data_IF_563251875607
#
_entry.id   IF_563251875607
#
_cell.length_a   1.000
_cell.length_b   1.000
_cell.length_c   1.000
_cell.angle_alpha   90.00
_cell.angle_beta   90.00
_cell.angle_gamma   90.00
#
_symmetry.space_group_name_H-M   'P 1'
#
loop_
_entity.id
_entity.type
_entity.pdbx_description
1 polymer ?
#
# COMPACT_ATOMS: atom_id res chain seq x y z
N UNK A 1 -19.10 -4.89 -51.23
CA UNK A 1 -20.16 -3.48 -51.17
C UNK A 1 -20.37 -3.56 -49.43
N UNK A 2 -19.24 -2.87 -49.06
CA UNK A 2 -19.08 -3.23 -47.51
C UNK A 2 -19.38 -1.59 -46.81
N UNK A 3 -20.39 -1.14 -45.89
CA UNK A 3 -20.66 -0.13 -45.76
C UNK A 3 -19.73 0.43 -44.21
N UNK A 4 -18.89 1.02 -44.20
CA UNK A 4 -18.13 1.54 -42.82
C UNK A 4 -19.40 2.65 -42.12
N UNK A 5 -19.31 1.82 -41.01
CA UNK A 5 -20.17 2.54 -39.86
C UNK A 5 -19.29 3.56 -38.75
N UNK A 6 -19.43 4.77 -39.31
CA UNK A 6 -18.71 5.83 -38.92
C UNK A 6 -19.53 6.46 -37.52
N UNK A 7 -18.97 5.84 -36.14
CA UNK A 7 -19.78 6.17 -35.01
C UNK A 7 -18.95 7.56 -34.90
N UNK A 8 -19.52 8.94 -34.75
CA UNK A 8 -18.92 10.14 -34.14
C UNK A 8 -18.76 9.93 -32.43
N UNK A 9 -17.46 10.25 -32.13
CA UNK A 9 -17.37 10.49 -31.14
C UNK A 9 -17.79 11.67 -30.47
N UNK A 10 -18.23 12.35 -29.42
CA UNK A 10 -18.54 13.52 -29.31
C UNK A 10 -17.68 13.92 -27.81
N UNK A 11 -16.75 15.00 -28.12
CA UNK A 11 -15.72 15.04 -26.95
C UNK A 11 -16.76 16.11 -26.12
N UNK A 12 -16.81 16.28 -24.72
CA UNK A 12 -17.33 16.74 -24.34
C UNK A 12 -16.31 18.20 -23.43
N UNK A 13 -16.61 19.40 -23.92
CA UNK A 13 -15.79 20.42 -23.77
C UNK A 13 -14.99 20.75 -22.49
N UNK A 14 -13.67 20.92 -22.87
CA UNK A 14 -13.07 21.66 -22.23
C UNK A 14 -13.19 22.96 -21.89
N UNK A 15 -14.00 23.02 -20.39
CA UNK A 15 -14.38 24.42 -19.90
C UNK A 15 -12.99 24.82 -19.34
N UNK A 16 -12.48 25.77 -19.46
CA UNK A 16 -11.59 26.47 -18.95
C UNK A 16 -12.29 27.89 -17.76
N UNK A 17 -12.29 27.86 -16.99
CA UNK A 17 -12.14 28.48 -16.01
C UNK A 17 -11.34 29.36 -15.43
N UNK A 18 -10.79 30.77 -16.09
CA UNK A 18 -9.98 31.68 -15.78
C UNK A 18 -10.14 32.35 -14.60
N UNK A 19 -10.11 32.23 -13.49
CA UNK A 19 -10.73 33.08 -12.48
C UNK A 19 -9.43 34.22 -12.21
N UNK A 20 -10.03 35.46 -13.03
CA UNK A 20 -8.94 36.82 -12.79
C UNK A 20 -9.27 36.79 -11.34
N UNK A 21 -7.64 37.67 -10.77
CA UNK A 21 -7.74 38.79 -9.88
C UNK A 21 -8.37 39.74 -10.30
N UNK A 22 -9.95 40.00 -9.46
CA UNK A 22 -10.58 41.61 -9.55
C UNK A 22 -10.08 42.29 -8.28
N UNK A 23 -8.85 43.29 -8.78
CA UNK A 23 -9.07 44.66 -7.97
C UNK A 23 -9.49 45.30 -7.69
N UNK A 24 -10.27 45.45 -6.70
CA UNK A 24 -11.75 45.87 -6.25
C UNK A 24 -11.89 46.80 -4.94
N UNK A 25 -10.78 47.59 -4.86
CA UNK A 25 -11.07 48.41 -3.70
C UNK A 25 -12.42 49.05 -3.28
N UNK A 26 -12.82 49.21 -1.88
CA UNK A 26 -14.43 49.23 -1.52
C UNK A 26 -14.05 49.96 -0.06
N UNK A 27 -13.43 51.25 0.17
CA UNK A 27 -14.22 51.74 1.89
C UNK A 27 -15.58 51.28 1.59
N UNK A 28 -15.70 50.96 2.86
CA UNK A 28 -16.90 51.66 3.68
C UNK A 28 -16.11 51.25 5.41
N UNK A 29 -16.37 52.81 5.91
CA UNK A 29 -16.01 52.57 7.61
C UNK A 29 -17.10 51.56 8.48
N UNK A 30 -16.53 51.20 9.11
CA UNK A 30 -17.36 50.37 10.60
C UNK A 30 -16.73 50.91 11.49
N UNK A 31 -16.98 51.46 12.53
CA UNK A 31 -17.05 52.07 13.89
C UNK A 31 -16.49 51.35 14.59
N UNK A 32 -15.32 51.82 15.87
CA UNK A 32 -14.70 51.34 16.76
C UNK A 32 -15.75 50.85 17.83
N UNK A 33 -15.27 49.60 18.55
CA UNK A 33 -15.98 49.81 20.05
C UNK A 33 -14.92 49.38 20.97
N UNK A 34 -13.97 49.80 21.75
CA UNK A 34 -12.64 49.85 22.16
C UNK A 34 -13.21 49.43 23.82
N UNK A 35 -12.90 48.18 24.09
CA UNK A 35 -12.91 47.52 24.97
C UNK A 35 -12.25 46.34 25.68
N UNK A 36 -11.26 46.52 25.90
CA UNK A 36 -10.73 45.56 27.29
C UNK A 36 -9.12 45.04 27.44
N UNK A 37 -7.95 45.34 28.33
CA UNK A 37 -7.08 44.81 28.27
C UNK A 37 -7.19 44.54 29.85
N UNK A 38 -6.80 43.13 29.99
CA UNK A 38 -5.84 42.35 31.35
C UNK A 38 -5.46 41.39 30.84
N UNK A 39 -3.90 41.52 30.94
CA UNK A 39 -3.00 40.93 32.01
C UNK A 39 -3.69 40.24 32.83
N UNK A 40 -2.14 39.09 32.61
CA UNK A 40 -2.01 38.44 33.99
C UNK A 40 -0.99 36.96 33.40
N UNK A 41 0.48 37.64 33.76
CA UNK A 41 1.17 36.34 33.22
C UNK A 41 1.53 35.90 34.69
N UNK A 42 1.64 34.65 34.78
CA UNK A 42 1.30 33.27 35.31
C UNK A 42 2.72 32.40 35.08
N UNK A 43 4.45 32.89 35.51
CA UNK A 43 5.20 31.98 35.51
C UNK A 43 4.76 31.10 36.80
N UNK A 44 4.78 29.89 36.72
CA UNK A 44 5.08 28.20 37.19
C UNK A 44 5.67 27.55 36.89
N UNK A 45 7.30 27.60 37.61
CA UNK A 45 8.08 27.09 37.49
C UNK A 45 7.22 25.87 38.49
N UNK A 46 7.23 24.67 38.35
CA UNK A 46 7.37 23.46 38.91
C UNK A 46 8.46 22.18 38.79
N UNK A 47 9.86 22.48 38.93
CA UNK A 47 10.53 21.25 39.60
C UNK A 47 9.83 20.14 40.35
N UNK A 48 9.29 18.86 39.55
CA UNK A 48 9.10 17.78 40.50
C UNK A 48 9.77 16.75 39.65
N UNK A 49 10.89 16.60 40.35
CA UNK A 49 11.81 14.87 39.83
C UNK A 49 10.70 14.12 41.23
N UNK A 50 10.58 12.99 40.39
CA UNK A 50 10.01 12.07 40.72
C UNK A 50 10.88 10.98 39.76
N UNK A 51 12.14 10.12 40.68
CA UNK A 51 12.27 9.25 40.31
C UNK A 51 11.25 8.08 40.69
N UNK A 52 10.76 7.26 39.76
CA UNK A 52 10.00 5.79 39.87
C UNK A 52 10.77 5.12 39.51
N UNK A 53 11.72 4.18 40.23
CA UNK A 53 12.23 2.90 39.85
C UNK A 53 11.32 1.78 40.21
N UNK A 54 10.61 1.13 39.00
CA UNK A 54 10.16 -0.03 39.67
C UNK A 54 10.87 -1.03 39.31
N UNK A 55 11.32 -1.40 40.25
CA UNK A 55 11.77 -2.85 41.29
C UNK A 55 10.69 -3.67 40.33
N UNK A 56 10.81 -4.72 39.84
CA UNK A 56 10.28 -6.24 40.23
C UNK A 56 10.61 -6.84 39.08
N UNK A 57 10.95 -7.88 39.32
CA UNK A 57 10.76 -9.57 38.57
C UNK A 57 9.64 -10.17 38.55
N UNK A 58 9.52 -10.68 37.26
CA UNK A 58 8.06 -11.77 37.03
C UNK A 58 8.60 -12.68 36.26
N UNK A 59 9.40 -13.73 36.28
CA UNK A 59 8.81 -14.74 34.86
C UNK A 59 7.86 -15.63 35.87
N UNK A 60 6.65 -16.06 34.81
CA UNK A 60 6.44 -17.41 35.30
C UNK A 60 6.83 -18.29 33.97
N UNK A 61 7.81 -18.81 33.74
CA UNK A 61 7.55 -20.16 32.84
C UNK A 61 6.18 -20.84 32.97
N UNK A 62 6.06 -20.94 31.66
CA UNK A 62 4.90 -22.09 31.11
C UNK A 62 5.33 -22.83 30.20
N UNK A 63 5.67 -24.11 30.25
CA UNK A 63 5.79 -25.42 29.29
C UNK A 63 4.69 -25.83 29.47
N UNK A 64 4.58 -25.16 27.62
CA UNK A 64 3.46 -26.49 27.24
C UNK A 64 3.98 -27.70 26.26
N UNK A 65 4.12 -28.63 26.76
CA UNK A 65 4.45 -29.86 26.04
C UNK A 65 2.56 -30.30 25.83
N UNK A 66 2.65 -29.92 24.47
CA UNK A 66 1.54 -30.31 23.61
C UNK A 66 1.80 -31.27 22.40
N UNK A 67 2.33 -32.56 22.51
CA UNK A 67 2.20 -33.40 22.06
C UNK A 67 0.90 -34.11 21.33
N UNK A 68 0.57 -33.68 20.50
CA UNK A 68 -1.02 -34.36 19.77
C UNK A 68 -0.44 -34.60 18.46
N UNK A 69 0.07 -36.23 18.74
CA UNK A 69 -0.12 -36.68 17.90
C UNK A 69 -1.59 -37.06 16.65
N UNK A 70 -1.91 -36.35 15.78
CA UNK A 70 -3.20 -36.35 14.83
C UNK A 70 -2.42 -37.14 13.38
N UNK A 71 -2.13 -38.93 14.09
CA UNK A 71 -2.80 -39.69 12.58
C UNK A 71 -3.82 -39.50 11.98
N UNK A 72 -3.58 -39.01 10.68
CA UNK A 72 -5.09 -38.88 9.54
C UNK A 72 -4.59 -39.82 8.54
N UNK A 73 -5.28 -41.34 8.54
CA UNK A 73 -5.36 -42.18 8.16
C UNK A 73 -5.31 -41.77 6.31
N UNK A 74 -4.55 -42.55 6.04
CA UNK A 74 -4.53 -42.83 3.85
C UNK A 74 -5.88 -43.57 3.53
N UNK A 75 -6.80 -43.31 3.02
CA UNK A 75 -7.04 -44.04 1.91
C UNK A 75 -8.13 -43.38 1.35
N UNK A 76 -7.96 -43.28 -0.69
CA UNK A 76 -8.87 -42.73 -1.34
C UNK A 76 -8.36 -43.58 -2.79
N UNK A 77 -7.82 -45.24 -2.92
CA UNK A 77 -7.88 -45.79 -4.10
C UNK A 77 -9.36 -45.25 -5.33
N UNK A 78 -8.47 -44.96 -6.20
CA UNK A 78 -9.64 -44.90 -7.85
C UNK A 78 -8.70 -45.15 -8.76
N UNK A 79 -9.15 -46.40 -8.99
CA UNK A 79 -8.91 -47.41 -10.24
C UNK A 79 -9.89 -47.26 -11.23
N UNK A 80 -9.39 -46.45 -12.18
CA UNK A 80 -10.41 -46.24 -12.95
C UNK A 80 -9.67 -46.54 -14.99
N UNK A 81 -9.14 -47.29 -15.23
CA UNK A 81 -8.51 -47.82 -16.47
C UNK A 81 -9.19 -47.40 -17.67
N UNK A 82 -8.75 -46.88 -19.14
CA UNK A 82 -9.30 -46.93 -19.95
C UNK A 82 -8.42 -46.15 -20.96
N UNK A 83 -7.09 -47.00 -21.88
CA UNK A 83 -7.02 -47.35 -22.98
C UNK A 83 -6.86 -46.45 -23.93
N UNK A 84 -5.87 -46.34 -25.17
CA UNK A 84 -5.42 -46.21 -26.23
C UNK A 84 -5.72 -45.01 -27.29
N UNK A 85 -4.64 -44.34 -27.65
CA UNK A 85 -3.95 -44.41 -28.79
C UNK A 85 -3.91 -43.13 -29.79
N UNK A 86 -2.42 -42.01 -29.43
CA UNK A 86 -2.31 -41.53 -30.76
C UNK A 86 -0.57 -41.40 -30.21
N UNK A 87 -0.02 -42.37 -31.13
CA UNK A 87 1.72 -41.78 -31.85
C UNK A 87 1.34 -40.76 -32.33
N UNK A 88 1.96 -39.44 -31.93
CA UNK A 88 2.46 -37.77 -32.39
C UNK A 88 3.80 -38.02 -31.80
N UNK A 89 4.74 -38.14 -32.73
CA UNK A 89 6.37 -37.43 -33.06
C UNK A 89 5.64 -35.94 -32.77
N UNK A 90 5.82 -35.73 -31.28
CA UNK A 90 6.43 -34.36 -31.04
C UNK A 90 7.94 -33.86 -31.03
N UNK A 91 8.21 -33.00 -32.08
CA UNK A 91 9.85 -33.19 -31.55
C UNK A 91 10.01 -32.14 -30.44
N UNK A 92 11.56 -33.10 -29.78
CA UNK A 92 12.14 -33.00 -28.37
C UNK A 92 11.85 -30.95 -28.25
N UNK A 93 11.19 -30.60 -27.89
CA UNK A 93 10.79 -29.23 -26.84
C UNK A 93 11.42 -29.20 -25.70
N UNK A 94 12.59 -28.43 -25.49
CA UNK A 94 13.45 -28.69 -24.04
C UNK A 94 11.93 -27.62 -23.19
N UNK A 95 11.57 -28.99 -22.57
CA UNK A 95 11.32 -28.85 -21.32
C UNK A 95 12.39 -27.81 -20.49
N UNK A 96 12.56 -27.02 -20.33
CA UNK A 96 13.06 -26.20 -19.58
C UNK A 96 12.40 -25.54 -18.14
N UNK A 97 11.52 -26.63 -17.35
CA UNK A 97 11.06 -27.25 -16.53
C UNK A 97 11.81 -25.85 -15.27
N UNK A 98 12.42 -24.93 -14.91
CA UNK A 98 12.35 -23.84 -14.30
C UNK A 98 11.54 -23.18 -13.64
N UNK A 99 10.66 -24.03 -12.52
CA UNK A 99 9.40 -24.09 -12.22
C UNK A 99 10.01 -23.10 -11.55
N UNK A 100 11.08 -21.71 -11.28
CA UNK A 100 10.90 -20.33 -10.47
C UNK A 100 9.71 -19.61 -10.73
N UNK A 101 9.07 -19.71 -10.16
CA UNK A 101 7.82 -19.51 -10.08
C UNK A 101 7.47 -17.93 -9.93
N UNK A 102 8.13 -17.07 -10.69
CA UNK A 102 7.32 -15.76 -10.49
C UNK A 102 5.91 -15.41 -10.63
N UNK A 103 5.37 -15.24 -9.97
CA UNK A 103 3.88 -14.67 -9.78
C UNK A 103 3.98 -13.41 -10.61
N UNK A 104 3.08 -13.57 -11.37
CA UNK A 104 2.86 -12.26 -12.02
C UNK A 104 2.45 -11.26 -11.17
N UNK A 105 2.74 -9.81 -11.83
CA UNK A 105 2.22 -8.53 -10.85
C UNK A 105 0.56 -8.73 -11.13
N UNK A 106 -0.29 -8.67 -9.57
CA UNK A 106 -1.69 -7.97 -9.28
C UNK A 106 -2.21 -6.94 -10.58
N UNK A 107 -1.69 -6.14 -10.87
CA UNK A 107 -1.95 -5.01 -11.83
C UNK A 107 -0.78 -4.42 -12.51
N UNK A 108 -1.14 -3.64 -13.66
CA UNK A 108 -0.33 -3.04 -14.24
C UNK A 108 -0.49 -1.47 -14.85
N UNK A 109 -0.38 -0.36 -14.42
CA UNK A 109 -0.65 1.05 -14.46
C UNK A 109 -1.97 0.95 -13.50
N UNK A 110 -3.17 1.82 -14.39
CA UNK A 110 -4.16 2.79 -13.58
C UNK A 110 -5.09 1.21 -13.55
N UNK A 111 -5.27 0.10 -14.70
CA UNK A 111 -6.09 -0.52 -14.72
C UNK A 111 -5.68 -2.09 -14.11
N UNK A 112 -6.66 -2.75 -13.36
CA UNK A 112 -6.62 -3.87 -12.60
C UNK A 112 -7.02 -4.08 -10.72
N UNK A 113 -6.91 -2.96 -9.91
CA UNK A 113 -7.38 -2.27 -8.77
C UNK A 113 -8.58 -2.14 -8.42
N UNK A 114 -9.14 -2.32 -7.35
CA UNK A 114 -10.57 -1.98 -6.90
C UNK A 114 -10.49 -1.98 -5.92
N UNK A 115 -11.20 -0.58 -5.37
CA UNK A 115 -10.93 0.03 -4.23
C UNK A 115 -12.53 -0.97 -3.53
N UNK A 116 -12.17 -1.63 -2.50
CA UNK A 116 -13.05 -2.88 -1.45
C UNK A 116 -13.39 -2.06 -0.56
N UNK A 117 -14.66 -1.63 -0.10
CA UNK A 117 -15.42 -0.33 0.65
C UNK A 117 -16.12 -1.45 1.36
N UNK A 118 -16.31 -1.27 2.51
CA UNK A 118 -16.79 -1.93 3.39
C UNK A 118 -16.74 -1.53 5.01
N UNK A 119 -18.03 -2.10 5.69
CA UNK A 119 -17.81 -1.75 7.28
C UNK A 119 -16.63 -2.24 8.17
N UNK A 120 -15.43 -2.90 7.57
CA UNK A 120 -14.50 -3.86 8.41
C UNK A 120 -13.23 -3.05 7.54
N UNK A 121 -13.35 -2.55 6.35
CA UNK A 121 -12.19 -2.73 5.68
C UNK A 121 -11.95 -2.08 4.69
N UNK A 122 -11.10 -1.70 4.47
CA UNK A 122 -10.67 -0.38 3.43
C UNK A 122 -8.89 -0.90 2.76
N UNK A 123 -9.33 -1.22 1.34
CA UNK A 123 -8.28 -2.21 0.76
C UNK A 123 -8.57 -2.10 -0.53
N UNK A 124 -6.90 -2.05 -1.36
CA UNK A 124 -7.37 -2.26 -2.59
C UNK A 124 -6.92 -3.39 -3.43
N UNK A 125 -8.00 -4.58 -3.98
CA UNK A 125 -7.96 -5.69 -4.05
C UNK A 125 -7.42 -5.96 -6.04
N UNK A 126 -6.91 -7.09 -5.88
CA UNK A 126 -6.81 -6.88 -7.57
C UNK A 126 -8.17 -7.57 -8.61
N UNK A 127 -8.32 -7.40 -9.45
CA UNK A 127 -9.46 -7.59 -10.54
C UNK A 127 -9.88 -9.39 -10.15
N UNK A 128 -11.27 -9.46 -9.44
CA UNK A 128 -11.53 -10.71 -9.04
C UNK A 128 -11.05 -11.29 -7.91
N UNK A 129 -10.18 -10.58 -7.01
CA UNK A 129 -9.97 -11.36 -5.71
C UNK A 129 -11.14 -10.88 -4.54
N UNK A 130 -11.84 -12.01 -4.08
CA UNK A 130 -12.70 -11.86 -3.40
C UNK A 130 -12.03 -11.26 -2.02
N UNK A 131 -12.93 -10.25 -1.41
CA UNK A 131 -12.81 -9.41 -0.35
C UNK A 131 -12.64 -10.05 0.70
N UNK A 132 -12.23 -10.01 1.99
CA UNK A 132 -12.17 -10.42 3.18
C UNK A 132 -13.80 -10.33 3.69
N UNK A 133 -13.92 -11.46 4.67
CA UNK A 133 -15.08 -11.44 5.17
C UNK A 133 -15.09 -10.76 6.20
N UNK A 134 -16.68 -9.72 5.88
CA UNK A 134 -17.00 -8.79 6.94
C UNK A 134 -18.25 -9.12 7.57
N UNK A 135 -18.27 -9.67 8.69
CA UNK A 135 -19.00 -10.14 9.62
C UNK A 135 -20.37 -8.76 9.90
N UNK A 136 -20.22 -7.62 9.78
CA UNK A 136 -20.90 -6.60 9.75
C UNK A 136 -21.53 -6.02 8.58
N UNK A 137 -23.09 -6.53 8.28
CA UNK A 137 -23.29 -6.45 7.10
C UNK A 137 -24.15 -5.22 6.68
N UNK A 138 -23.96 -4.12 7.72
CA UNK A 138 -24.43 -2.51 7.10
C UNK A 138 -23.58 -1.56 8.51
N UNK A 139 -23.09 -0.43 8.01
CA UNK A 139 -22.84 0.21 8.49
C UNK A 139 -22.86 1.72 8.08
N UNK A 140 -22.94 3.01 9.12
CA UNK A 140 -23.33 4.07 9.00
C UNK A 140 -22.84 5.16 7.97
N UNK A 141 -21.36 5.09 8.05
CA UNK A 141 -20.28 5.32 6.97
C UNK A 141 -19.14 4.11 6.76
N UNK A 142 -18.79 3.26 5.57
CA UNK A 142 -17.52 2.44 5.20
C UNK A 142 -16.12 3.09 5.87
N UNK A 143 -15.47 2.38 6.18
CA UNK A 143 -13.86 2.46 6.45
C UNK A 143 -13.79 3.08 5.50
N UNK A 144 -13.30 3.53 4.47
CA UNK A 144 -12.90 4.26 3.20
C UNK A 144 -13.64 5.43 3.07
N UNK A 145 -14.72 5.35 3.36
CA UNK A 145 -15.85 6.96 3.03
C UNK A 145 -14.87 7.57 4.76
N UNK A 146 -14.88 6.89 6.20
CA UNK A 146 -14.07 7.98 6.88
C UNK A 146 -13.11 8.12 7.30
N UNK A 147 -12.41 7.32 6.01
CA UNK A 147 -10.78 8.11 5.94
C UNK A 147 -10.36 8.75 4.56
N UNK A 148 -11.88 9.11 3.79
CA UNK A 148 -12.08 10.42 2.84
C UNK A 148 -11.21 9.61 1.78
N UNK A 149 -11.46 8.19 1.11
CA UNK A 149 -11.03 7.77 0.26
C UNK A 149 -11.94 7.23 -1.16
N UNK A 150 -11.19 7.27 -1.86
CA UNK A 150 -12.44 6.97 -3.26
C UNK A 150 -11.33 5.69 -4.35
N UNK A 151 -12.14 5.43 -4.92
CA UNK A 151 -11.45 4.43 -6.10
C UNK A 151 -10.81 4.99 -6.88
N UNK A 152 -10.16 6.51 -6.84
CA UNK A 152 -9.70 7.41 -7.90
C UNK A 152 -8.19 7.25 -7.01
N UNK A 153 -8.03 7.09 -5.90
CA UNK A 153 -7.16 7.09 -4.82
C UNK A 153 -6.14 5.18 -5.33
N UNK A 154 -6.98 4.64 -5.50
CA UNK A 154 -6.30 3.10 -5.72
C UNK A 154 -5.34 3.21 -7.07
N UNK A 155 -3.85 2.70 -6.26
CA UNK A 155 -3.33 2.94 -7.29
C UNK A 155 -1.96 0.96 -7.15
N UNK A 156 -1.75 1.17 -8.62
CA UNK A 156 -0.85 -0.15 -9.10
C UNK A 156 0.64 0.36 -8.10
N UNK A 157 0.55 0.36 -6.90
CA UNK A 157 2.31 0.42 -6.55
C UNK A 157 2.93 -1.48 -6.20
N UNK A 158 4.48 -1.02 -7.30
CA UNK A 158 4.93 -2.11 -7.35
C UNK A 158 4.67 -3.52 -7.82
N UNK A 159 3.84 -3.52 -8.78
CA UNK A 159 3.14 -4.43 -9.24
C UNK A 159 1.48 -5.16 -8.26
N UNK A 160 1.58 -4.35 -6.87
CA UNK A 160 0.27 -4.75 -6.15
C UNK A 160 -0.87 -3.56 -5.96
N UNK A 161 -1.62 -4.18 -5.69
CA UNK A 161 -2.70 -2.80 -5.58
C UNK A 161 -3.00 -2.15 -3.77
N UNK A 162 -2.34 -1.03 -4.18
CA UNK A 162 -2.42 -0.39 -2.90
C UNK A 162 -3.84 1.01 -2.85
N UNK A 163 -4.35 0.88 -1.29
CA UNK A 163 -5.21 1.49 -1.41
C UNK A 163 -5.34 3.67 -1.28
N UNK A 164 -3.38 3.89 -1.79
CA UNK A 164 -3.06 5.16 -2.07
C UNK A 164 -2.72 6.06 -1.09
N UNK A 165 -2.71 5.33 0.32
CA UNK A 165 -2.27 6.50 1.52
C UNK A 165 -0.96 7.33 0.84
N UNK A 166 -1.01 8.35 1.31
CA UNK A 166 0.09 9.41 0.66
C UNK A 166 1.24 8.70 2.80
N UNK A 167 2.04 8.18 2.64
CA UNK A 167 2.99 7.86 3.67
C UNK A 167 4.25 8.51 3.90
N UNK A 168 4.51 9.78 2.89
CA UNK A 168 5.74 10.34 2.77
C UNK A 168 5.88 11.17 3.69
N UNK A 169 6.58 11.34 4.75
CA UNK A 169 6.82 12.66 5.70
C UNK A 169 7.69 13.73 5.61
N UNK A 170 7.71 13.60 4.44
CA UNK A 170 9.21 14.68 3.88
C UNK A 170 8.12 15.84 3.63
N UNK A 171 6.74 15.98 3.72
CA UNK A 171 6.03 16.93 3.18
C UNK A 171 4.94 17.49 4.59
N UNK A 172 5.39 16.51 5.78
CA UNK A 172 4.85 17.04 6.90
C UNK A 172 5.52 18.31 6.97
N UNK A 173 4.44 19.27 8.27
CA UNK A 173 4.91 20.72 8.66
C UNK A 173 4.58 20.53 9.72
N UNK A 174 3.28 19.84 10.21
CA UNK A 174 2.52 19.56 11.64
C UNK A 174 3.78 19.61 12.49
N UNK A 175 3.75 20.82 14.14
CA UNK A 175 4.33 20.63 15.02
C UNK A 175 4.34 19.26 15.84
N UNK A 176 2.72 18.39 16.10
CA UNK A 176 2.70 16.91 16.62
C UNK A 176 3.44 16.48 16.17
N UNK A 177 4.09 15.43 16.83
CA UNK A 177 4.71 14.19 16.73
C UNK A 177 4.07 13.30 15.76
N UNK A 178 4.63 12.40 14.95
CA UNK A 178 4.34 11.00 14.52
C UNK A 178 3.41 9.99 15.66
N UNK A 179 1.97 9.92 14.78
CA UNK A 179 1.46 9.13 15.67
C UNK A 179 2.43 7.68 16.15
N UNK A 180 2.43 6.39 17.57
CA UNK A 180 3.02 5.63 17.38
C UNK A 180 2.07 4.56 16.75
N UNK A 181 2.77 3.85 15.75
CA UNK A 181 2.01 2.94 14.93
C UNK A 181 2.24 1.30 15.13
N UNK A 182 1.35 0.36 14.98
CA UNK A 182 1.81 -0.71 15.23
C UNK A 182 2.85 -1.47 14.61
N UNK A 183 3.51 -2.54 14.67
CA UNK A 183 4.56 -3.15 13.68
C UNK A 183 3.24 -3.11 11.91
N UNK A 184 4.63 -3.54 11.36
CA UNK A 184 3.77 -3.30 9.86
C UNK A 184 3.34 -1.84 9.31
N UNK A 185 2.96 -1.19 10.13
CA UNK A 185 2.13 -0.06 9.93
C UNK A 185 3.52 1.49 9.99
N UNK A 186 2.45 2.53 9.43
CA UNK A 186 3.18 3.48 9.02
C UNK A 186 2.03 4.84 9.42
N UNK A 187 2.77 6.24 10.12
CA UNK A 187 1.40 6.94 10.10
C UNK A 187 1.47 7.48 8.49
N UNK A 188 -0.16 7.36 7.71
CA UNK A 188 -0.40 8.00 6.66
C UNK A 188 0.10 9.97 7.21
N UNK A 189 -0.04 10.55 5.91
CA UNK A 189 -0.32 12.13 5.47
C UNK A 189 -1.21 12.40 5.04
N UNK A 190 -1.81 13.30 6.16
CA UNK A 190 -3.28 13.95 5.62
C UNK A 190 -2.73 15.63 5.25
N UNK A 191 -3.07 15.80 4.50
CA UNK A 191 -2.65 17.52 3.45
C UNK A 191 -1.35 17.59 3.91
N UNK A 192 -1.09 18.56 5.11
CA UNK A 192 0.24 18.71 5.34
C UNK A 192 0.57 18.67 7.39
N UNK A 193 -0.41 17.38 7.68
CA UNK A 193 -0.26 16.57 9.11
C UNK A 193 -0.30 15.08 9.04
N UNK A 194 0.04 14.57 9.92
CA UNK A 194 -0.21 13.12 10.51
C UNK A 194 -1.88 12.43 10.49
N UNK A 195 -1.45 11.81 9.59
CA UNK A 195 -2.69 10.88 9.72
C UNK A 195 -3.05 9.81 10.40
N UNK A 196 -4.40 8.58 10.22
CA UNK A 196 -4.40 7.46 10.95
C UNK A 196 -2.92 6.76 10.47
N UNK A 197 -2.86 5.59 11.28
CA UNK A 197 -2.08 4.26 10.96
C UNK A 197 -2.81 3.51 10.00
N UNK A 198 -2.04 3.43 8.96
CA UNK A 198 -1.99 2.54 7.76
C UNK A 198 -0.84 1.27 7.36
N UNK A 199 -1.34 0.02 7.00
CA UNK A 199 -0.77 -0.65 6.49
C UNK A 199 0.33 -0.22 5.64
N UNK A 200 1.80 -0.30 5.81
CA UNK A 200 2.98 0.17 5.09
C UNK A 200 2.62 -0.13 3.57
N UNK A 201 1.85 -1.39 3.44
CA UNK A 201 1.63 -2.27 1.76
C UNK A 201 0.17 -1.35 1.44
N UNK A 202 0.07 -0.46 2.21
CA UNK A 202 -1.62 0.04 1.66
C UNK A 202 -1.19 1.57 0.52
N UNK A 203 0.16 2.53 1.68
CA UNK A 203 0.90 3.63 1.09
C UNK A 203 1.34 3.28 -0.55
N UNK A 204 0.70 4.59 -0.85
CA UNK A 204 1.40 4.94 -2.56
C UNK A 204 2.76 4.74 -2.76
N UNK A 205 3.49 5.47 -1.68
CA UNK A 205 4.94 5.49 -1.59
C UNK A 205 5.09 5.40 0.31
N UNK A 206 6.26 5.07 0.10
CA UNK A 206 7.18 5.65 1.93
C UNK A 206 8.59 6.11 1.12
N UNK A 207 9.00 7.18 2.01
CA UNK A 207 10.31 7.57 1.97
C UNK A 207 11.43 6.87 1.64
N UNK A 208 11.58 5.95 2.55
CA UNK A 208 12.99 5.11 2.39
C UNK A 208 12.44 3.45 3.03
N UNK A 209 13.39 2.47 2.93
CA UNK A 209 12.94 1.27 3.48
C UNK A 209 13.05 1.55 4.70
N UNK A 210 13.33 2.18 5.52
CA UNK A 210 12.93 1.40 7.52
C UNK A 210 11.84 2.14 7.20
N UNK A 211 11.17 1.90 6.39
CA UNK A 211 9.62 2.27 7.36
C UNK A 211 8.79 0.69 6.73
N UNK A 212 9.44 -0.32 6.22
CA UNK A 212 9.03 -1.57 5.87
C UNK A 212 9.39 -2.59 6.79
N UNK A 213 8.55 -3.40 7.44
CA UNK A 213 8.91 -4.35 8.20
C UNK A 213 9.88 -5.58 7.41
N UNK A 214 10.90 -5.62 7.80
CA UNK A 214 11.97 -6.81 7.70
C UNK A 214 11.26 -8.01 7.43
N UNK A 215 10.36 -8.44 8.80
CA UNK A 215 10.07 -9.85 8.40
C UNK A 215 8.89 -10.52 7.80
N UNK A 216 7.76 -9.28 7.90
CA UNK A 216 6.78 -9.34 6.91
C UNK A 216 6.64 -8.82 5.75
N UNK A 217 7.57 -7.87 4.81
CA UNK A 217 8.06 -7.27 3.67
C UNK A 217 9.35 -7.03 3.27
N UNK A 218 9.20 -6.50 2.25
CA UNK A 218 10.82 -6.20 1.43
C UNK A 218 10.19 -5.09 0.90
N UNK A 219 11.30 -4.23 0.62
CA UNK A 219 11.09 -2.72 0.41
C UNK A 219 11.54 -3.16 -1.42
N UNK A 220 10.83 -2.41 -2.31
CA UNK A 220 10.79 -2.32 -3.59
C UNK A 220 11.11 -0.24 -3.48
N UNK A 221 12.78 -0.05 -4.59
CA UNK A 221 12.78 1.23 -4.63
C UNK A 221 13.03 1.09 -6.61
N UNK A 222 12.30 2.65 -6.45
CA UNK A 222 12.18 3.10 -7.81
C UNK A 222 13.07 4.33 -8.06
N UNK A 223 13.45 3.82 -8.96
CA UNK A 223 15.08 5.00 -8.86
C UNK A 223 14.73 5.52 -10.34
N UNK A 224 14.06 6.74 -9.94
CA UNK A 224 14.15 7.90 -11.35
C UNK A 224 15.21 9.18 -11.92
N UNK A 225 15.35 10.52 -12.30
CA UNK A 225 15.91 11.16 -12.59
C UNK A 225 15.78 11.91 -10.85
N UNK A 226 14.35 12.19 -10.56
CA UNK A 226 14.15 13.38 -9.34
C UNK A 226 14.27 12.77 -8.15
N UNK A 227 14.68 11.27 -8.75
CA UNK A 227 15.25 10.82 -6.80
C UNK A 227 14.59 9.17 -6.97
N UNK A 228 14.64 8.87 -5.75
CA UNK A 228 14.26 7.87 -5.13
C UNK A 228 13.10 7.46 -4.38
N UNK A 229 12.35 6.90 -4.66
CA UNK A 229 10.64 6.12 -4.08
C UNK A 229 10.79 4.69 -3.69
N UNK A 230 10.02 4.73 -2.61
CA UNK A 230 10.26 3.48 -1.78
C UNK A 230 8.57 2.85 -1.77
N UNK A 231 8.96 1.27 -1.55
CA UNK A 231 7.18 1.09 -1.60
C UNK A 231 7.47 -0.63 -0.63
N UNK A 232 6.29 -0.92 0.27
CA UNK A 232 6.44 -1.73 0.82
C UNK A 232 5.79 -2.97 0.55
N UNK A 233 6.25 -4.21 0.33
CA UNK A 233 5.58 -5.35 -0.56
C UNK A 233 5.33 -6.43 0.59
N UNK A 234 4.54 -6.86 0.45
CA UNK A 234 4.35 -8.23 1.19
C UNK A 234 5.14 -9.75 0.92
N UNK A 235 6.33 -9.64 1.42
CA UNK A 235 7.29 -10.96 1.37
C UNK A 235 6.12 -12.17 0.78
N UNK A 236 6.51 -12.22 -0.32
CA UNK A 236 5.61 -14.02 -0.51
C UNK A 236 6.90 -14.75 -0.02
N UNK A 237 5.68 -16.17 0.26
CA UNK A 237 6.25 -17.09 1.03
C UNK A 237 7.70 -18.08 0.40
N UNK A 238 7.53 -18.06 -0.70
CA UNK A 238 8.57 -18.76 -2.00
C UNK A 238 9.79 -17.95 -2.22
N UNK A 239 9.70 -16.80 -1.61
CA UNK A 239 10.67 -16.16 -1.48
C UNK A 239 11.73 -16.02 -0.44
N UNK A 240 11.23 -16.76 0.42
CA UNK A 240 12.36 -17.12 1.73
C UNK A 240 13.02 -15.59 2.33
N UNK A 241 13.82 -15.61 3.34
CA UNK A 241 14.33 -14.15 4.09
C UNK A 241 14.79 -13.30 2.50
N UNK A 242 15.08 -13.35 1.54
CA UNK A 242 15.86 -12.75 0.56
C UNK A 242 15.48 -11.95 -0.66
N UNK A 243 14.62 -10.75 -0.21
CA UNK A 243 13.80 -10.45 -1.54
C UNK A 243 15.47 -10.02 -2.89
N UNK A 244 15.03 -10.70 -3.82
CA UNK A 244 15.61 -10.59 -5.21
C UNK A 244 15.09 -9.71 -6.31
N UNK A 245 15.84 -9.73 -7.44
CA UNK A 245 15.07 -9.93 -8.45
C UNK A 245 14.82 -10.73 -8.97
N UNK A 246 15.48 -11.99 -8.52
CA UNK A 246 15.40 -13.50 -9.04
C UNK A 246 14.04 -13.79 -8.51
N UNK A 247 13.87 -13.20 -7.35
CA UNK A 247 12.23 -14.45 -6.54
C UNK A 247 10.80 -13.67 -6.76
N UNK A 248 10.87 -11.95 -6.60
CA UNK A 248 10.22 -11.00 -6.96
C UNK A 248 10.02 -9.81 -7.88
N UNK A 249 11.19 -9.53 -8.59
CA UNK A 249 11.39 -8.80 -9.25
C UNK A 249 10.39 -8.81 -10.87
N UNK A 250 10.02 -9.81 -11.53
CA UNK A 250 9.03 -9.88 -12.20
C UNK A 250 7.44 -8.98 -11.91
N UNK A 251 7.56 -9.22 -11.00
CA UNK A 251 6.30 -9.26 -10.33
C UNK A 251 5.98 -7.72 -9.30
N UNK A 252 7.37 -6.77 -9.28
CA UNK A 252 7.45 -5.56 -8.72
C UNK A 252 8.38 -4.49 -9.78
N UNK A 253 9.09 -4.85 -10.60
CA UNK A 253 9.23 -4.41 -11.48
C UNK A 253 8.47 -4.30 -12.75
N UNK A 254 7.56 -3.04 -12.26
CA UNK A 254 6.64 -3.12 -13.67
C UNK A 254 6.45 -1.81 -14.42
N UNK A 255 6.48 -2.35 -15.25
CA UNK A 255 6.52 -0.40 -16.55
C UNK A 255 6.05 0.84 -15.74
N UNK A 256 6.82 1.68 -15.84
CA UNK A 256 7.55 2.15 -16.91
C UNK A 256 9.16 1.55 -16.39
N UNK A 257 8.91 1.21 -14.65
CA UNK A 257 10.49 0.90 -13.96
C UNK A 257 10.54 -0.98 -14.20
N UNK A 258 10.56 -1.50 -15.88
CA UNK A 258 10.88 -3.02 -16.05
C UNK A 258 12.34 -3.47 -15.83
N UNK A 259 12.87 -2.48 -15.44
CA UNK A 259 14.63 -3.51 -14.94
C UNK A 259 14.78 -3.14 -13.46
N UNK A 260 15.33 -4.33 -12.94
CA UNK A 260 15.31 -5.00 -11.99
C UNK A 260 17.02 -5.15 -11.55
N UNK A 261 17.67 -4.40 -10.41
CA UNK A 261 18.45 -4.79 -10.14
C UNK A 261 18.37 -5.21 -8.15
N UNK A 262 19.26 -6.25 -7.82
CA UNK A 262 19.36 -6.49 -6.45
C UNK A 262 20.11 -5.14 -5.56
N UNK A 263 19.44 -5.20 -3.92
CA UNK A 263 20.17 -4.35 -3.19
C UNK A 263 19.82 -4.97 -1.54
N UNK A 264 20.98 -4.99 -0.66
CA UNK A 264 20.25 -5.26 0.41
C UNK A 264 19.06 -5.40 0.81
N UNK A 265 18.16 -3.96 0.57
CA UNK A 265 17.23 -3.67 1.03
C UNK A 265 16.14 -4.56 -0.35
N UNK A 266 16.32 -5.03 -0.61
CA UNK A 266 15.44 -5.51 -1.75
C UNK A 266 15.77 -4.58 -3.31
N UNK A 267 14.59 -5.52 -4.28
CA UNK A 267 14.69 -5.08 -5.55
C UNK A 267 14.90 -3.50 -5.46
N UNK A 268 15.69 -3.33 -6.43
CA UNK A 268 15.97 -2.22 -7.23
C UNK A 268 14.84 -2.23 -8.80
N UNK A 269 13.90 -1.39 -8.80
CA UNK A 269 13.19 -1.07 -10.11
C UNK A 269 13.89 0.48 -10.97
N UNK A 270 14.14 0.21 -12.07
CA UNK A 270 14.81 1.89 -12.76
C UNK A 270 14.17 1.53 -14.15
N UNK A 271 13.91 2.59 -14.96
CA UNK A 271 13.48 2.82 -15.56
C UNK A 271 14.76 3.04 -16.92
N UNK A 272 14.84 2.04 -17.87
CA UNK A 272 15.95 2.92 -18.63
C UNK A 272 15.74 3.93 -19.79
N UNK A 273 14.41 4.16 -19.53
CA UNK A 273 13.67 5.11 -20.95
C UNK A 273 13.53 6.21 -20.64
N UNK A 274 13.63 6.38 -19.10
CA UNK A 274 12.49 7.83 -18.42
C UNK A 274 13.32 8.42 -18.73
N UNK A 275 14.23 8.52 -19.56
CA UNK A 275 15.32 10.57 -19.55
C UNK A 275 15.28 11.33 -19.82
#
# INVERSE_FOLDING_TARGET
MHNASFRRMVVPGLVAALFGCSDGGGSTDVAADPGTEEDSGGEVAADADADVEPEADAEPEADVDGTDDADVETGAEVEAEADAGAEADVEAGTDTDADGGTRPPECVGEGGCTLYTDCCSCLALAAGEPPPPCGITECFVTTCSARGMDAADVTCAAGRCAAGYNCDDSTVVCLTPPPACPEGEVPSVSGSCWGACVPATECAYVKDCSRCDPDVQFCVQYVQRSGIFAHCVERLDECGAVPSCACGGASVCVAPFDSCGDDPAGPICSCPTCG
#
